data_IF_950390801063
#
_entry.id   IF_950390801063
#
_cell.length_a   1.000
_cell.length_b   1.000
_cell.length_c   1.000
_cell.angle_alpha   90.00
_cell.angle_beta   90.00
_cell.angle_gamma   90.00
#
_symmetry.space_group_name_H-M   'P 1'
#
loop_
_entity.id
_entity.type
_entity.pdbx_description
1 polymer ?
#
# COMPACT_ATOMS: atom_id res chain seq x y z
N UNK A 1 11.73 8.58 3.19
CA UNK A 1 11.19 8.35 2.22
C UNK A 1 10.20 9.01 1.60
N UNK A 2 10.51 10.28 0.21
CA UNK A 2 9.23 10.77 -0.35
C UNK A 2 8.52 10.09 -1.32
N UNK A 3 7.73 10.78 -1.69
CA UNK A 3 6.24 9.94 -2.30
C UNK A 3 7.12 9.25 -3.41
N UNK A 4 7.86 10.38 -4.29
CA UNK A 4 8.42 9.90 -5.31
C UNK A 4 9.46 8.39 -5.15
N UNK A 5 9.93 8.44 -4.07
CA UNK A 5 10.78 7.42 -4.08
C UNK A 5 9.76 6.31 -4.14
N UNK A 6 8.89 6.36 -3.16
CA UNK A 6 7.94 5.31 -2.65
C UNK A 6 7.35 4.34 -3.79
N UNK A 7 6.99 5.38 -4.84
CA UNK A 7 6.38 4.90 -6.22
C UNK A 7 7.44 4.52 -7.04
N UNK A 8 8.13 4.51 -7.33
CA UNK A 8 9.71 4.24 -8.13
C UNK A 8 10.08 2.84 -7.43
N UNK A 9 10.29 2.60 -6.37
CA UNK A 9 10.57 1.14 -5.35
C UNK A 9 9.06 0.12 -5.84
N UNK A 10 7.98 0.72 -5.63
CA UNK A 10 6.47 -0.06 -5.47
C UNK A 10 6.92 -0.57 -7.36
N UNK A 11 6.53 0.19 -8.60
CA UNK A 11 7.09 -0.10 -9.45
C UNK A 11 8.01 -0.65 -9.97
N UNK A 12 9.32 -0.72 -9.16
CA UNK A 12 10.78 -1.76 -9.22
C UNK A 12 9.86 -3.06 -8.84
N UNK A 13 9.22 -3.09 -7.97
CA UNK A 13 8.70 -4.41 -7.43
C UNK A 13 7.74 -5.25 -8.14
N UNK A 14 7.32 -4.27 -9.37
CA UNK A 14 6.00 -5.13 -10.21
C UNK A 14 4.30 -4.69 -9.77
N UNK A 15 4.36 -4.05 -8.33
CA UNK A 15 3.03 -3.15 -8.19
C UNK A 15 2.61 -2.13 -9.16
N UNK A 16 1.40 -2.30 -9.46
CA UNK A 16 0.59 -1.08 -10.02
C UNK A 16 0.06 0.04 -9.08
N UNK A 17 0.66 1.15 -9.04
CA UNK A 17 0.67 2.59 -7.96
C UNK A 17 -0.58 3.84 -8.35
N UNK A 18 -1.33 3.56 -7.91
CA UNK A 18 -2.83 4.82 -7.75
C UNK A 18 -2.66 5.97 -6.75
N UNK A 19 -2.40 7.14 -7.32
CA UNK A 19 -2.40 8.12 -6.19
C UNK A 19 -3.75 8.76 -6.42
N UNK A 20 -4.31 8.35 -4.88
CA UNK A 20 -5.69 9.69 -5.09
C UNK A 20 -5.68 10.22 -4.22
N UNK A 21 -6.70 11.33 -4.31
CA UNK A 21 -7.41 12.61 -3.24
C UNK A 21 -8.48 12.32 -3.40
N UNK A 22 -9.18 11.55 -2.05
CA UNK A 22 -10.66 11.96 -1.92
C UNK A 22 -11.64 12.64 -1.98
N UNK A 23 -10.86 14.18 -1.14
CA UNK A 23 -11.34 15.39 -0.93
C UNK A 23 -10.28 16.51 -1.58
N UNK A 24 -10.43 17.36 -2.12
CA UNK A 24 -9.75 18.66 -2.25
C UNK A 24 -8.62 19.28 -0.68
N UNK A 25 -9.43 19.20 0.94
CA UNK A 25 -8.90 18.89 1.83
C UNK A 25 -8.18 17.61 2.03
N UNK A 26 -8.47 16.71 2.21
CA UNK A 26 -7.18 15.49 2.00
C UNK A 26 -6.51 15.68 1.85
N UNK A 27 -5.30 14.41 2.40
CA UNK A 27 -3.96 14.30 1.72
C UNK A 27 -4.28 13.74 0.72
N UNK A 28 -3.28 13.52 -0.03
CA UNK A 28 -3.05 12.63 -1.06
C UNK A 28 -3.02 11.20 -0.41
N UNK A 29 -3.13 9.92 -1.17
CA UNK A 29 -3.30 8.58 -0.42
C UNK A 29 -2.98 7.43 -2.04
N UNK A 30 -1.69 7.03 -1.43
CA UNK A 30 -1.34 6.26 -2.21
C UNK A 30 -2.00 4.57 -2.11
N UNK A 31 -2.31 4.38 -3.33
CA UNK A 31 -2.87 3.28 -3.35
C UNK A 31 -2.28 1.84 -4.20
N UNK A 32 -1.88 0.98 -3.64
CA UNK A 32 -1.03 0.28 -3.79
C UNK A 32 -1.69 -0.95 -4.36
N UNK A 33 -1.39 -1.83 -5.62
CA UNK A 33 -2.31 -2.50 -6.11
C UNK A 33 -1.38 -3.79 -5.96
N UNK A 34 -1.16 -4.55 -5.17
CA UNK A 34 -0.79 -6.03 -5.59
C UNK A 34 -0.89 -6.78 -5.95
N UNK A 35 -1.50 -7.11 -7.48
CA UNK A 35 -1.78 -8.12 -7.93
C UNK A 35 -0.82 -8.23 -9.44
N UNK A 36 0.35 -8.75 -9.29
CA UNK A 36 0.19 -9.30 -10.92
C UNK A 36 -1.43 -9.87 -11.30
N UNK A 37 -2.09 -8.99 -12.28
CA UNK A 37 -3.26 -9.89 -12.47
C UNK A 37 -3.45 -9.27 -14.06
N UNK A 38 -3.44 -10.78 -14.70
CA UNK A 38 -3.54 -10.52 -15.82
C UNK A 38 -5.23 -9.90 -16.73
N UNK A 39 -5.36 -9.23 -17.57
CA UNK A 39 -6.42 -8.85 -18.37
C UNK A 39 -7.19 -10.04 -18.09
N UNK A 40 -8.43 -10.17 -17.34
CA UNK A 40 -9.47 -10.44 -17.66
C UNK A 40 -10.54 -10.30 -16.74
N UNK A 41 -11.51 -10.14 -17.15
CA UNK A 41 -13.43 -10.44 -16.41
C UNK A 41 -13.50 -10.58 -14.53
N UNK A 42 -12.81 -9.38 -14.12
CA UNK A 42 -12.68 -8.97 -12.86
C UNK A 42 -14.30 -8.19 -12.46
N UNK A 43 -15.34 -8.76 -11.71
CA UNK A 43 -16.57 -7.76 -11.71
C UNK A 43 -16.34 -6.31 -10.68
N UNK A 44 -14.80 -6.61 -10.53
CA UNK A 44 -14.18 -5.20 -10.01
C UNK A 44 -13.71 -4.15 -11.00
N UNK A 45 -14.18 -2.84 -10.93
CA UNK A 45 -13.75 -1.88 -11.39
C UNK A 45 -12.16 -1.64 -11.80
N UNK A 46 -11.34 -2.20 -11.02
CA UNK A 46 -9.86 -1.74 -10.63
C UNK A 46 -9.54 -3.47 -10.32
N UNK A 47 -8.80 -3.86 -11.43
CA UNK A 47 -8.04 -5.78 -11.01
C UNK A 47 -7.31 -5.05 -9.87
N UNK A 48 -7.18 -6.03 -9.00
CA UNK A 48 -6.09 -6.17 -7.73
C UNK A 48 -7.17 -5.16 -5.81
N UNK A 49 -8.07 -4.68 -6.39
CA UNK A 49 -8.35 -3.52 -5.48
C UNK A 49 -9.09 -4.44 -4.26
N UNK A 50 -8.97 -5.62 -3.91
CA UNK A 50 -9.06 -6.34 -3.25
C UNK A 50 -7.94 -6.64 -2.08
N UNK A 51 -7.17 -6.57 -2.78
CA UNK A 51 -5.24 -6.74 -2.10
C UNK A 51 -4.90 -5.43 -2.07
N UNK A 52 -5.28 -4.53 -1.75
CA UNK A 52 -4.86 -3.19 -2.18
C UNK A 52 -4.78 -2.52 -0.50
N UNK A 53 -3.19 -2.28 -0.56
CA UNK A 53 -2.85 -1.45 0.06
C UNK A 53 -2.75 0.09 0.01
N UNK A 54 -3.30 1.12 1.65
CA UNK A 54 -3.42 2.55 1.41
C UNK A 54 -1.90 3.12 2.15
N UNK A 55 -1.22 3.46 1.75
CA UNK A 55 -0.06 4.23 2.00
C UNK A 55 -0.81 5.71 2.35
N UNK A 56 -0.30 6.05 3.74
CA UNK A 56 -0.35 7.26 4.23
C UNK A 56 0.83 7.98 4.68
N UNK A 57 1.33 9.42 4.49
CA UNK A 57 2.33 10.14 4.81
C UNK A 57 2.21 11.05 5.95
N UNK A 58 2.87 10.26 7.28
CA UNK A 58 2.66 10.69 8.59
C UNK A 58 4.12 11.39 9.04
N UNK A 59 4.01 12.54 9.93
CA UNK A 59 5.41 13.40 10.25
C UNK A 59 6.19 12.07 10.33
N UNK A 60 5.85 11.46 10.99
CA UNK A 60 6.73 10.50 11.63
C UNK A 60 7.07 9.13 10.40
N UNK A 61 6.88 8.88 9.29
CA UNK A 61 6.96 8.33 8.71
C UNK A 61 6.05 7.82 7.61
N UNK A 62 5.58 6.58 7.16
CA UNK A 62 4.26 6.07 6.16
C UNK A 62 3.28 5.18 7.28
N UNK A 63 2.33 5.29 7.04
CA UNK A 63 1.47 3.96 8.04
C UNK A 63 0.91 3.47 6.53
N UNK A 64 0.24 2.19 6.68
CA UNK A 64 -0.50 1.37 5.52
C UNK A 64 -1.49 0.90 6.52
N UNK A 65 -2.60 0.97 5.86
CA UNK A 65 -4.36 0.78 5.85
C UNK A 65 -4.68 -0.59 4.80
N UNK A 66 -4.70 -1.19 5.12
CA UNK A 66 -5.24 -2.29 4.37
C UNK A 66 -6.92 -2.37 4.94
N UNK A 67 -7.63 -2.94 3.60
CA UNK A 67 -9.14 -2.92 3.75
C UNK A 67 -10.11 -4.07 4.72
N UNK A 68 -8.84 -5.31 5.21
CA UNK A 68 -9.61 -6.17 6.10
C UNK A 68 -8.51 -6.07 7.48
N UNK A 69 -8.01 -4.95 7.66
CA UNK A 69 -7.40 -4.27 9.55
C UNK A 69 -7.37 -3.11 9.48
N UNK A 70 -6.70 -2.78 10.62
CA UNK A 70 -6.57 -1.52 11.63
C UNK A 70 -5.31 -0.85 10.31
N UNK A 71 -5.17 0.55 10.50
CA UNK A 71 -4.43 1.29 10.17
C UNK A 71 -2.85 0.75 11.05
N UNK A 72 -1.85 0.84 10.36
CA UNK A 72 -0.62 0.62 11.46
C UNK A 72 -0.39 1.75 12.12
N UNK A 73 0.95 1.47 12.78
CA UNK A 73 1.73 2.62 13.25
C UNK A 73 2.69 3.39 12.01
N UNK A 74 2.69 4.46 12.04
CA UNK A 74 3.91 5.25 11.10
C UNK A 74 5.53 4.47 10.91
N UNK A 75 5.71 3.87 10.27
CA UNK A 75 6.91 3.11 9.81
C UNK A 75 7.72 4.11 9.46
N UNK A 76 9.44 3.24 9.53
CA UNK A 76 10.45 3.70 8.75
C UNK A 76 10.65 2.91 7.38
N UNK A 77 11.51 3.94 6.93
CA UNK A 77 12.18 4.13 5.40
C UNK A 77 12.20 2.36 5.16
N UNK A 78 13.08 1.75 6.01
CA UNK A 78 13.63 0.45 5.69
C UNK A 78 12.58 -0.46 6.08
N UNK A 79 11.81 -0.45 7.05
CA UNK A 79 10.97 -1.45 7.76
C UNK A 79 9.98 -1.09 6.63
N UNK A 80 9.31 0.01 6.54
CA UNK A 80 8.20 0.00 5.33
C UNK A 80 9.08 -1.14 3.79
N UNK A 81 10.07 -0.51 3.57
CA UNK A 81 10.23 -1.46 2.39
C UNK A 81 9.88 -2.67 2.38
N UNK A 82 10.62 -3.50 3.42
CA UNK A 82 10.30 -4.67 3.69
C UNK A 82 9.29 -5.46 3.53
N UNK A 83 8.02 -4.34 4.24
CA UNK A 83 6.70 -5.03 4.31
C UNK A 83 6.42 -4.76 3.13
N UNK A 84 6.55 -4.05 2.19
CA UNK A 84 5.76 -3.73 1.14
C UNK A 84 6.32 -5.10 0.42
N UNK A 85 7.62 -4.98 0.42
CA UNK A 85 8.37 -5.82 -0.64
C UNK A 85 7.53 -7.42 -0.39
N UNK A 86 7.74 -7.92 1.12
CA UNK A 86 7.07 -9.18 1.09
C UNK A 86 5.24 -9.51 0.63
N UNK A 87 4.58 -8.11 1.25
CA UNK A 87 3.38 -8.01 0.66
C UNK A 87 3.32 -8.55 -1.03
N UNK A 88 3.99 -7.44 -1.58
CA UNK A 88 4.50 -7.90 -2.96
C UNK A 88 4.38 -9.06 -3.43
N UNK A 89 5.51 -10.03 -2.87
CA UNK A 89 6.19 -11.02 -3.11
C UNK A 89 4.44 -12.67 -2.52
N UNK A 90 4.34 -12.27 -1.18
CA UNK A 90 3.33 -13.61 -0.90
C UNK A 90 2.18 -13.64 -0.80
N UNK A 91 1.70 -11.92 -0.50
CA UNK A 91 0.01 -11.78 -0.26
C UNK A 91 0.16 -12.15 1.26
N UNK A 92 0.41 -12.24 1.97
CA UNK A 92 0.16 -12.86 3.26
C UNK A 92 -0.52 -11.36 4.70
N UNK A 93 -1.66 -11.54 4.62
CA UNK A 93 -2.27 -10.24 5.30
C UNK A 93 -1.89 -10.51 6.61
N UNK A 94 -1.26 -11.23 7.65
CA UNK A 94 -0.77 -11.73 8.37
C UNK A 94 0.25 -10.82 9.06
N UNK A 95 1.18 -10.71 8.00
CA UNK A 95 2.43 -9.24 7.62
C UNK A 95 1.67 -8.43 8.35
N UNK A 96 0.34 -7.76 8.30
CA UNK A 96 0.05 -6.09 8.89
C UNK A 96 -0.38 -6.17 10.31
N UNK A 97 -0.29 -7.74 11.05
CA UNK A 97 -1.09 -7.58 12.17
C UNK A 97 -0.01 -7.64 13.16
N UNK A 98 1.34 -7.55 13.32
CA UNK A 98 2.19 -7.12 13.49
C UNK A 98 2.19 -5.60 14.21
N UNK A 99 1.60 -4.93 13.08
CA UNK A 99 2.34 -3.73 13.20
C UNK A 99 0.48 -2.55 13.40
N UNK A 100 -0.10 -3.05 14.17
CA UNK A 100 -1.49 -2.60 14.56
C UNK A 100 -1.29 -1.67 15.43
N UNK A 101 -1.95 -0.31 15.93
CA UNK A 101 -1.57 -0.04 16.85
C UNK A 101 -2.03 -0.23 18.37
N UNK A 102 -0.97 -0.55 19.21
CA UNK A 102 -1.96 -1.02 21.03
C UNK A 102 -2.86 -0.20 21.13
#
# INVERSE_FOLDING_TARGET
MTQAELISFLEGLGADVVVRRYKPDEPETIAVLVGRLPESDSPVPIPGWEDAVYLQEAAAGWSIRYIQSGQTRPLQDEELKSLLTEWVCERDYRLFEDYEPE
#
